data_IF_520291930185
#
_entry.id   IF_520291930185
#
_cell.length_a   1.000
_cell.length_b   1.000
_cell.length_c   1.000
_cell.angle_alpha   90.00
_cell.angle_beta   90.00
_cell.angle_gamma   90.00
#
_symmetry.space_group_name_H-M   'P 1'
#
loop_
_entity.id
_entity.type
_entity.pdbx_description
1 polymer ?
#
# COMPACT_ATOMS: atom_id res chain seq x y z
N UNK A 1 -17.90 -15.16 -8.56
CA UNK A 1 -17.80 -14.43 -6.80
C UNK A 1 -17.72 -13.19 -7.08
N UNK A 2 -18.14 -12.31 -6.71
CA UNK A 2 -17.23 -10.46 -6.03
C UNK A 2 -16.46 -11.16 -4.91
N UNK A 3 -15.42 -10.19 -4.87
CA UNK A 3 -14.73 -10.18 -3.40
C UNK A 3 -14.93 -9.10 -2.94
N UNK A 4 -15.92 -9.31 -2.30
CA UNK A 4 -16.47 -8.36 -1.25
C UNK A 4 -15.64 -7.31 -0.15
N UNK A 5 -14.33 -7.99 -0.19
CA UNK A 5 -13.29 -7.35 0.44
C UNK A 5 -12.19 -7.63 -0.01
N UNK A 6 -11.10 -6.31 -0.12
CA UNK A 6 -10.15 -6.24 -0.89
C UNK A 6 -8.85 -5.36 0.39
N UNK A 7 -8.03 -6.28 0.44
CA UNK A 7 -6.76 -5.66 1.43
C UNK A 7 -6.37 -4.39 1.28
N UNK A 8 -6.41 -3.10 1.83
CA UNK A 8 -5.66 -2.29 2.31
C UNK A 8 -4.47 -1.82 1.93
N UNK A 9 -4.00 -2.26 1.06
CA UNK A 9 -2.36 -2.38 1.04
C UNK A 9 -1.92 -2.28 -0.87
N UNK A 10 -0.93 -1.73 -0.53
CA UNK A 10 -0.42 -0.39 -1.92
C UNK A 10 1.01 -1.23 -1.87
N UNK A 11 1.97 -1.74 -3.25
CA UNK A 11 3.36 -1.75 -3.67
C UNK A 11 3.68 -0.61 -4.32
N UNK A 12 4.34 0.53 -4.05
CA UNK A 12 4.90 1.44 -5.07
C UNK A 12 5.81 0.69 -5.98
N UNK A 13 6.11 1.19 -7.34
CA UNK A 13 7.71 1.44 -7.84
C UNK A 13 8.59 2.47 -6.72
N UNK A 14 9.99 2.10 -7.03
CA UNK A 14 11.19 3.12 -6.47
C UNK A 14 10.46 4.61 -6.19
N UNK A 15 10.93 5.21 -5.31
CA UNK A 15 10.55 6.61 -5.37
C UNK A 15 8.85 6.60 -4.99
N UNK A 16 8.21 6.16 -4.60
CA UNK A 16 6.88 5.91 -4.04
C UNK A 16 5.85 7.10 -4.81
N UNK A 17 5.89 7.53 -6.38
CA UNK A 17 5.17 7.87 -7.21
C UNK A 17 3.96 7.07 -7.32
N UNK A 18 4.42 5.96 -8.26
CA UNK A 18 3.37 5.18 -9.02
C UNK A 18 3.25 3.73 -8.48
N UNK A 19 2.14 3.35 -8.03
CA UNK A 19 1.44 2.05 -7.64
C UNK A 19 1.31 1.21 -8.48
N UNK A 20 2.34 0.02 -8.45
CA UNK A 20 2.89 -1.00 -9.18
C UNK A 20 1.63 -2.08 -8.77
N UNK A 21 1.41 -2.45 -7.59
CA UNK A 21 0.31 -3.09 -7.35
C UNK A 21 -0.53 -2.63 -5.92
N UNK A 22 -1.64 -3.23 -6.00
CA UNK A 22 -2.58 -2.89 -4.83
C UNK A 22 -3.42 -4.27 -4.83
N UNK A 23 -4.49 -4.41 -3.19
CA UNK A 23 -4.90 -4.81 -2.42
C UNK A 23 -4.04 -6.00 -2.85
N UNK A 24 -4.64 -7.59 -2.88
CA UNK A 24 -4.22 -8.98 -2.93
C UNK A 24 -2.96 -8.96 -3.34
N UNK A 25 -2.72 -9.23 -4.78
CA UNK A 25 -1.58 -8.73 -5.79
C UNK A 25 0.03 -8.27 -4.76
N UNK A 26 -0.53 -6.98 -4.05
CA UNK A 26 0.57 -6.19 -3.39
C UNK A 26 0.98 -6.95 -2.40
N UNK A 27 -0.06 -7.73 -1.55
CA UNK A 27 0.05 -8.50 -0.13
C UNK A 27 1.24 -9.84 -0.58
N UNK A 28 0.61 -10.61 -1.44
CA UNK A 28 1.27 -11.88 -1.96
C UNK A 28 2.51 -11.79 -2.33
N UNK A 29 3.39 -10.75 -3.27
CA UNK A 29 3.84 -10.92 -3.79
C UNK A 29 5.45 -11.28 -3.04
N UNK A 30 6.07 -12.89 -3.30
CA UNK A 30 6.52 -13.79 -2.49
C UNK A 30 8.31 -12.93 -3.15
N UNK A 31 8.77 -12.70 -2.02
CA UNK A 31 10.33 -12.27 -2.23
C UNK A 31 11.05 -12.68 -3.05
N UNK A 32 11.41 -12.59 -4.34
CA UNK A 32 12.07 -13.55 -5.40
C UNK A 32 13.30 -13.07 -5.11
N UNK A 33 14.02 -14.75 -5.18
CA UNK A 33 15.41 -14.46 -4.82
C UNK A 33 16.33 -14.13 -5.40
N UNK A 34 15.70 -13.52 -6.79
CA UNK A 34 16.65 -13.04 -8.11
C UNK A 34 15.65 -11.72 -8.68
N UNK A 35 14.18 -11.24 -8.07
CA UNK A 35 14.24 -9.88 -9.10
C UNK A 35 14.90 -8.60 -8.05
N UNK A 36 15.31 -7.28 -8.83
CA UNK A 36 15.63 -6.18 -8.97
C UNK A 36 15.54 -5.57 -7.85
N UNK A 37 16.78 -4.95 -7.06
CA UNK A 37 17.08 -4.40 -6.02
C UNK A 37 16.29 -3.01 -6.03
N UNK A 38 15.13 -3.08 -6.71
CA UNK A 38 14.48 -1.46 -7.12
C UNK A 38 12.61 -1.94 -6.63
N UNK A 39 12.18 -2.82 -6.06
CA UNK A 39 11.11 -3.02 -5.46
C UNK A 39 10.83 -2.67 -3.90
N UNK A 40 9.90 -1.88 -4.05
CA UNK A 40 9.67 -1.42 -2.63
C UNK A 40 9.14 -2.88 -1.76
N UNK A 41 8.58 -2.09 -0.36
CA UNK A 41 8.13 -3.28 0.57
C UNK A 41 6.20 -2.05 0.44
N UNK A 42 5.70 -3.61 0.28
CA UNK A 42 4.07 -3.29 0.73
C UNK A 42 4.09 -2.22 1.89
N UNK A 43 2.96 -1.20 1.64
CA UNK A 43 2.67 0.06 2.30
C UNK A 43 1.48 -1.05 3.22
N UNK A 44 1.25 -1.37 4.15
CA UNK A 44 -0.06 -1.45 4.75
C UNK A 44 -0.94 -0.49 6.01
N UNK A 45 -1.92 -0.97 6.01
CA UNK A 45 -2.58 -0.23 7.00
C UNK A 45 -2.82 1.63 7.50
N UNK A 46 -2.32 2.36 6.42
CA UNK A 46 -2.43 3.33 6.01
C UNK A 46 -3.41 4.16 6.84
N UNK A 47 -4.74 3.42 6.25
CA UNK A 47 -5.96 3.69 6.55
C UNK A 47 -6.29 3.84 8.10
N UNK A 48 -5.17 3.53 8.64
CA UNK A 48 -5.66 3.41 10.55
C UNK A 48 -5.54 4.83 10.95
N UNK A 49 -4.65 5.65 9.96
CA UNK A 49 -4.45 7.15 10.18
C UNK A 49 -5.47 7.76 10.42
N UNK A 50 -6.70 7.51 9.48
CA UNK A 50 -8.27 7.73 9.92
C UNK A 50 -8.97 7.60 11.15
N UNK A 51 -8.68 6.36 12.18
CA UNK A 51 -8.88 6.81 12.88
C UNK A 51 -8.59 7.17 14.34
N UNK A 52 -9.04 7.38 15.28
CA UNK A 52 -8.60 8.03 17.00
C UNK A 52 -7.82 7.11 16.99
N UNK A 53 -6.55 6.62 16.75
CA UNK A 53 -5.66 5.52 17.10
C UNK A 53 -4.56 6.23 17.82
N UNK A 54 -4.01 6.02 18.95
CA UNK A 54 -2.57 6.79 19.49
C UNK A 54 -1.41 6.39 18.79
N UNK A 55 -1.00 7.92 18.60
CA UNK A 55 0.16 7.46 17.46
C UNK A 55 1.50 6.98 17.57
N UNK A 56 1.19 6.40 18.47
CA UNK A 56 2.51 5.24 19.16
C UNK A 56 1.84 3.83 18.07
N UNK A 57 1.05 3.62 17.73
CA UNK A 57 -0.23 2.82 17.15
C UNK A 57 -0.23 2.82 15.76
N UNK A 58 0.00 4.21 15.09
CA UNK A 58 -0.22 4.46 13.95
C UNK A 58 1.29 3.45 12.62
N UNK A 59 1.14 3.09 12.08
CA UNK A 59 2.02 2.30 11.00
C UNK A 59 3.21 3.38 10.48
N UNK A 60 3.88 2.68 10.70
CA UNK A 60 5.50 3.93 9.95
C UNK A 60 5.42 3.96 8.26
N UNK A 61 5.14 5.31 7.57
CA UNK A 61 5.46 5.14 5.94
C UNK A 61 6.71 5.47 5.79
N UNK A 62 7.19 5.04 4.56
CA UNK A 62 8.45 5.70 4.34
C UNK A 62 8.55 7.30 4.06
N UNK A 63 9.50 7.81 4.07
CA UNK A 63 9.76 9.28 4.39
C UNK A 63 9.19 10.18 3.39
N UNK A 64 9.49 9.58 1.82
CA UNK A 64 8.70 9.87 0.48
C UNK A 64 7.41 9.93 0.75
N UNK A 65 5.93 9.29 1.37
CA UNK A 65 5.15 9.30 1.36
C UNK A 65 4.10 9.29 2.44
N UNK A 66 3.12 9.95 2.42
CA UNK A 66 2.41 10.55 3.50
C UNK A 66 1.17 9.66 3.43
N UNK A 67 0.49 9.32 4.87
CA UNK A 67 -0.29 8.58 4.60
C UNK A 67 -2.15 9.19 3.59
N UNK A 68 -1.97 10.34 3.58
CA UNK A 68 -3.06 10.89 2.64
C UNK A 68 -2.70 10.65 1.02
N UNK A 69 -1.38 10.73 0.75
CA UNK A 69 -1.36 10.20 -0.66
C UNK A 69 -1.72 8.57 -0.89
N UNK A 70 -1.51 7.58 0.11
CA UNK A 70 -1.40 6.38 0.05
C UNK A 70 -3.00 5.83 0.05
N UNK A 71 -3.54 6.76 0.91
CA UNK A 71 -5.10 6.73 0.77
C UNK A 71 -5.70 7.29 -0.29
N UNK A 72 -5.54 8.12 -0.92
CA UNK A 72 -5.98 8.75 -2.41
C UNK A 72 -5.65 7.92 -3.31
N UNK A 73 -4.58 7.10 -3.45
CA UNK A 73 -3.88 5.95 -4.35
C UNK A 73 -4.40 5.10 -4.47
N UNK A 74 -4.93 4.56 -2.99
CA UNK A 74 -6.03 3.32 -3.24
C UNK A 74 -7.10 3.46 -3.90
N UNK A 75 -7.71 4.98 -2.88
CA UNK A 75 -9.25 5.03 -3.30
C UNK A 75 -9.60 4.84 -5.03
N UNK A 76 -8.31 5.65 -5.73
CA UNK A 76 -8.16 5.50 -6.87
C UNK A 76 -8.38 4.54 -8.14
N UNK A 77 -7.28 3.34 -7.75
CA UNK A 77 -6.77 2.14 -7.97
C UNK A 77 -8.29 1.24 -7.35
N UNK A 78 -9.09 1.75 -6.53
CA UNK A 78 -10.40 1.12 -6.55
C UNK A 78 -11.86 1.81 -7.25
N UNK A 79 -11.46 2.68 -8.18
CA UNK A 79 -12.25 2.81 -8.70
C UNK A 79 -11.66 2.95 -10.86
N UNK A 80 -10.88 2.33 -10.58
CA UNK A 80 -10.42 1.46 -12.01
C UNK A 80 -10.69 0.07 -11.96
N UNK A 81 -11.42 -0.09 -10.86
CA UNK A 81 -12.35 -1.78 -11.22
C UNK A 81 -13.34 -1.55 -11.48
#
# INVERSE_FOLDING_TARGET
>A
MGKLKTNTVLQYKAGFKEVELWGYPALYKKPNKKSKNNETKPVELFKLHLGNCLEKLKPKLPESLTYKQAITDYIGKVGEV
#
